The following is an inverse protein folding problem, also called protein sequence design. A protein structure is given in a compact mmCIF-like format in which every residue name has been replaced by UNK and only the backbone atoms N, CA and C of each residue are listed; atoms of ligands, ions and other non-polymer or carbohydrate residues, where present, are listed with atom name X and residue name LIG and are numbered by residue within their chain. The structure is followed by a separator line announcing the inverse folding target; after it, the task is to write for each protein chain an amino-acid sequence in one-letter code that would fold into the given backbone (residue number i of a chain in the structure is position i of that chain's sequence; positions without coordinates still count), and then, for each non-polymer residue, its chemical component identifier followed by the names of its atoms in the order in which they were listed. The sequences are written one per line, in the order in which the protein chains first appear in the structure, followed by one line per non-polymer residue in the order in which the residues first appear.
data_IF_954441981647
#
_entry.id   IF_954441981647
#
_cell.length_a   1.000
_cell.length_b   1.000
_cell.length_c   1.000
_cell.angle_alpha   90.00
_cell.angle_beta   90.00
_cell.angle_gamma   90.00
#
_symmetry.space_group_name_H-M   'P 1'
#
loop_
_entity.id
_entity.type
_entity.pdbx_description
1 polymer ?
#
# COMPACT_ATOMS: atom_id res chain seq x y z
N UNK A 1 -8.31 -19.07 -12.81
CA UNK A 1 -7.35 -18.57 -14.04
C UNK A 1 -5.65 -19.13 -13.56
N UNK A 2 -4.69 -19.65 -14.33
CA UNK A 2 -3.19 -19.61 -13.78
C UNK A 2 -2.73 -18.57 -14.45
N UNK A 3 -1.71 -17.27 -14.08
CA UNK A 3 -1.23 -16.32 -14.27
C UNK A 3 -0.08 -15.69 -13.38
N UNK A 4 0.86 -14.91 -14.15
CA UNK A 4 1.56 -14.85 -13.45
C UNK A 4 2.25 -14.51 -12.07
N UNK A 5 2.74 -14.53 -11.08
CA UNK A 5 2.95 -13.56 -9.84
C UNK A 5 2.98 -12.16 -10.27
N UNK A 6 4.10 -11.43 -10.82
CA UNK A 6 4.40 -10.33 -11.36
C UNK A 6 2.59 -9.69 -11.77
N UNK A 7 1.73 -10.22 -12.30
CA UNK A 7 0.19 -10.18 -12.81
C UNK A 7 -0.42 -10.06 -11.92
N UNK A 8 -0.44 -10.92 -11.07
CA UNK A 8 -1.48 -11.28 -9.25
C UNK A 8 -0.60 -10.15 -8.69
N UNK A 9 0.52 -9.09 -8.12
CA UNK A 9 1.01 -7.98 -7.79
C UNK A 9 0.07 -6.99 -8.09
N UNK A 10 0.27 -7.02 -9.95
CA UNK A 10 -0.13 -5.49 -10.03
C UNK A 10 -1.86 -6.16 -10.02
N UNK A 11 -2.70 -6.90 -9.95
CA UNK A 11 -3.80 -6.98 -9.44
C UNK A 11 -4.14 -6.47 -7.85
N UNK A 12 -3.35 -7.08 -7.28
CA UNK A 12 -3.29 -6.65 -5.71
C UNK A 12 -3.42 -5.30 -5.28
N UNK A 13 -2.43 -4.62 -6.07
CA UNK A 13 -2.57 -3.43 -6.20
C UNK A 13 -3.66 -2.43 -6.73
N UNK A 14 -4.06 -2.95 -7.75
CA UNK A 14 -5.43 -2.43 -8.31
C UNK A 14 -6.78 -2.52 -7.71
N UNK A 15 -6.77 -3.69 -7.13
CA UNK A 15 -7.95 -4.31 -6.14
C UNK A 15 -7.41 -2.76 -4.67
N UNK A 16 -6.64 -2.68 -4.39
CA UNK A 16 -6.51 -2.07 -3.07
C UNK A 16 -6.97 -0.85 -3.43
N UNK A 17 -6.34 -0.41 -4.94
CA UNK A 17 -6.63 1.62 -5.00
C UNK A 17 -8.25 1.62 -5.23
N UNK A 18 -9.30 0.32 -5.95
CA UNK A 18 -10.29 0.31 -5.97
C UNK A 18 -11.78 0.28 -4.46
N UNK A 19 -10.56 -0.31 -3.70
CA UNK A 19 -11.04 -0.54 -2.38
C UNK A 19 -11.21 1.12 -1.88
N UNK A 20 -10.18 1.85 -1.67
CA UNK A 20 -10.10 3.04 -1.78
C UNK A 20 -11.00 3.66 -2.32
N UNK A 21 -10.99 3.85 -3.43
CA UNK A 21 -12.47 4.53 -4.42
C UNK A 21 -13.99 4.26 -3.57
N UNK A 22 -14.10 2.72 -3.52
CA UNK A 22 -15.44 2.85 -2.90
C UNK A 22 -15.39 3.07 -1.88
N UNK A 23 -14.73 2.36 -0.77
CA UNK A 23 -14.73 2.78 0.49
C UNK A 23 -14.78 4.63 0.82
N UNK A 24 -14.23 5.72 -0.15
CA UNK A 24 -14.63 6.68 -0.39
C UNK A 24 -15.92 7.29 -0.58
N UNK A 25 -16.52 6.22 -1.86
CA UNK A 25 -18.07 6.36 -2.11
C UNK A 25 -18.91 5.96 -1.32
N UNK A 26 -18.53 4.86 -0.47
CA UNK A 26 -19.62 4.53 1.10
C UNK A 26 -19.26 5.57 1.56
N UNK A 27 -18.04 6.28 2.37
CA UNK A 27 -18.32 6.90 3.17
C UNK A 27 -19.13 8.24 2.30
N UNK A 28 -19.03 9.02 1.34
CA UNK A 28 -19.83 10.07 0.77
C UNK A 28 -21.33 9.81 1.01
N UNK A 29 -21.41 8.11 0.58
CA UNK A 29 -23.22 7.46 0.36
C UNK A 29 -24.04 7.86 2.05
N UNK A 30 -22.76 7.76 3.36
CA UNK A 30 -23.43 8.15 4.87
C UNK A 30 -24.10 9.18 4.61
N UNK A 31 -22.79 10.41 4.62
CA UNK A 31 -22.91 11.34 4.74
C UNK A 31 -23.60 12.30 4.01
N UNK A 32 -24.49 11.84 2.85
CA UNK A 32 -25.31 12.30 1.88
C UNK A 32 -26.68 11.83 2.17
N UNK A 33 -26.36 10.39 3.03
CA UNK A 33 -28.11 10.18 3.10
C UNK A 33 -29.29 11.54 3.78
N UNK A 34 -30.11 11.56 3.26
CA UNK A 34 -31.42 12.73 3.41
C UNK A 34 -31.25 12.54 5.18
N UNK A 35 -30.96 13.63 6.16
CA UNK A 35 -31.48 13.55 7.70
C UNK A 35 -33.27 12.73 7.41
N UNK A 36 -33.66 12.43 8.25
CA UNK A 36 -35.17 12.53 8.20
C UNK A 36 -35.16 13.38 9.11
N UNK A 37 -37.23 13.65 9.13
CA UNK A 37 -37.28 15.22 9.42
C UNK A 37 -37.21 14.81 10.92
N UNK A 38 -37.25 13.93 11.51
CA UNK A 38 -37.09 13.74 13.24
C UNK A 38 -35.50 14.13 13.49
N UNK A 39 -34.65 13.66 12.43
CA UNK A 39 -33.29 13.57 12.80
C UNK A 39 -33.00 15.13 13.02
N UNK A 40 -33.21 15.88 11.70
CA UNK A 40 -32.84 17.32 11.39
C UNK A 40 -33.79 18.31 12.99
N UNK A 41 -35.03 17.68 13.26
CA UNK A 41 -35.69 17.86 14.73
C UNK A 41 -34.55 18.12 15.91
N UNK A 42 -33.70 16.51 15.93
CA UNK A 42 -33.34 16.35 17.38
C UNK A 42 -32.18 16.82 17.45
N UNK A 43 -31.30 17.30 16.39
CA UNK A 43 -30.01 17.70 16.28
C UNK A 43 -29.79 19.27 16.61
N UNK A 44 -30.83 20.02 16.61
CA UNK A 44 -30.72 21.57 16.55
C UNK A 44 -29.82 22.41 15.79
N UNK A 45 -29.49 21.49 14.49
CA UNK A 45 -28.92 22.17 13.30
C UNK A 45 -29.78 23.64 13.00
N UNK A 46 -29.01 24.47 13.22
CA UNK A 46 -29.36 26.06 12.73
C UNK A 46 -29.09 26.16 11.78
N UNK A 47 -29.82 25.76 10.94
CA UNK A 47 -28.20 26.16 9.18
C UNK A 47 -28.84 27.51 9.19
N UNK A 48 -27.45 28.58 9.70
CA UNK A 48 -27.11 29.44 9.06
C UNK A 48 -26.07 29.80 7.95
N UNK A 49 -26.85 29.75 6.85
CA UNK A 49 -25.96 30.00 5.41
C UNK A 49 -27.19 31.03 4.84
N UNK A 50 -26.20 32.26 4.86
CA UNK A 50 -27.25 33.40 4.18
C UNK A 50 -26.45 33.88 3.02
N UNK A 51 -27.60 33.74 1.78
CA UNK A 51 -27.22 34.48 0.50
C UNK A 51 -28.43 35.53 0.54
N UNK A 52 -27.87 36.03 -0.59
CA UNK A 52 -28.43 37.90 -1.11
C UNK A 52 -30.00 37.66 -1.25
N UNK A 53 -30.34 36.60 -1.76
CA UNK A 53 -32.19 35.91 -2.25
C UNK A 53 -32.77 35.36 -1.18
N UNK A 54 -32.44 34.88 -0.01
CA UNK A 54 -32.90 34.17 0.92
C UNK A 54 -33.70 32.68 0.26
N UNK A 55 -33.01 32.35 -0.73
CA UNK A 55 -32.84 30.57 -1.17
C UNK A 55 -31.87 29.80 -1.06
N UNK A 56 -32.24 29.08 0.22
CA UNK A 56 -30.52 28.31 0.75
C UNK A 56 -30.50 27.23 -0.01
N UNK A 57 -29.41 27.58 -1.47
CA UNK A 57 -29.64 26.22 -1.97
C UNK A 57 -27.83 25.36 -1.23
N UNK A 58 -27.95 24.54 -0.51
CA UNK A 58 -27.52 23.06 0.47
C UNK A 58 -26.65 22.57 -1.30
N UNK A 59 -25.45 22.51 -2.06
CA UNK A 59 -25.18 22.52 -2.69
C UNK A 59 -25.16 20.68 -2.23
N UNK A 60 -26.67 20.23 -2.86
CA UNK A 60 -26.18 18.72 -2.19
C UNK A 60 -25.79 17.70 -3.27
N UNK A 61 -24.32 17.72 -2.83
CA UNK A 61 -23.77 16.13 -3.09
C UNK A 61 -24.57 15.24 -3.49
N UNK A 62 -25.59 15.01 -3.99
CA UNK A 62 -26.04 13.61 -3.64
C UNK A 62 -25.09 12.52 -4.44
N UNK A 63 -24.44 11.85 -3.72
CA UNK A 63 -24.11 10.52 -4.26
C UNK A 63 -25.47 9.63 -4.89
N UNK A 64 -25.74 9.20 -5.99
CA UNK A 64 -26.83 8.35 -6.37
C UNK A 64 -26.58 6.87 -6.20
N UNK A 65 -25.55 6.74 -5.40
CA UNK A 65 -24.85 5.41 -5.58
C UNK A 65 -26.09 4.23 -4.31
N UNK A 66 -26.55 3.28 -5.07
CA UNK A 66 -27.07 2.63 -3.91
C UNK A 66 -26.26 2.32 -2.63
N UNK A 67 -26.48 2.46 -1.57
CA UNK A 67 -25.37 1.93 -0.36
C UNK A 67 -25.17 0.29 -0.21
N UNK A 68 -26.22 -0.27 -0.02
CA UNK A 68 -26.30 -1.88 -0.37
C UNK A 68 -25.52 -2.23 -1.64
N UNK A 69 -25.20 -1.77 -2.63
CA UNK A 69 -25.14 -2.44 -3.77
C UNK A 69 -22.90 -1.76 -3.59
N UNK A 70 -23.02 -0.18 -2.93
CA UNK A 70 -21.64 0.04 -2.45
C UNK A 70 -20.93 -0.89 -1.60
N UNK A 71 -21.71 -1.52 -0.06
CA UNK A 71 -21.09 -2.40 0.37
C UNK A 71 -21.13 -3.39 0.16
N UNK A 72 -21.85 -4.07 -0.40
CA UNK A 72 -21.61 -5.78 -1.39
C UNK A 72 -20.33 -5.68 -2.28
N UNK A 73 -20.56 -4.53 -3.33
CA UNK A 73 -18.98 -4.06 -3.95
C UNK A 73 -17.94 -4.09 -3.16
N UNK A 74 -17.60 -3.35 -1.70
CA UNK A 74 -16.56 -2.99 -0.75
C UNK A 74 -16.17 -4.60 -0.46
N UNK A 75 -17.33 -5.17 -0.02
CA UNK A 75 -17.15 -6.61 0.77
C UNK A 75 -16.38 -7.63 0.04
N UNK A 76 -16.84 -7.79 -1.76
CA UNK A 76 -16.27 -8.66 -2.98
C UNK A 76 -14.70 -7.95 -3.11
N UNK A 77 -14.29 -7.11 -2.91
CA UNK A 77 -12.73 -6.10 -3.47
C UNK A 77 -12.42 -6.54 -1.97
N UNK A 78 -12.59 -6.69 -0.93
CA UNK A 78 -11.86 -7.24 0.48
C UNK A 78 -11.56 -9.22 -0.20
N UNK A 79 -12.68 -9.50 0.07
CA UNK A 79 -12.63 -10.81 -0.26
C UNK A 79 -12.02 -11.39 -1.40
N UNK A 80 -11.42 -10.45 -2.68
CA UNK A 80 -10.65 -10.58 -3.66
C UNK A 80 -9.47 -10.73 -2.95
N UNK A 81 -8.74 -9.12 -2.71
CA UNK A 81 -8.21 -8.79 -1.66
C UNK A 81 -7.16 -10.34 -1.07
N UNK A 82 -8.17 -10.62 -0.31
CA UNK A 82 -6.95 -11.76 0.55
C UNK A 82 -7.53 -12.95 -0.14
N UNK A 83 -8.08 -13.14 -1.07
CA UNK A 83 -7.70 -14.53 -1.74
C UNK A 83 -6.14 -14.21 -2.60
N UNK A 84 -6.27 -13.44 -3.28
CA UNK A 84 -5.06 -12.97 -4.19
C UNK A 84 -4.02 -12.86 -3.00
N UNK A 85 -3.60 -12.07 -1.78
CA UNK A 85 -2.82 -12.34 -0.85
C UNK A 85 -2.05 -13.25 -0.38
N UNK A 86 -3.30 -14.34 -0.51
CA UNK A 86 -3.15 -15.44 0.30
C UNK A 86 -2.45 -16.89 -1.18
N UNK A 87 -2.71 -16.53 -2.17
CA UNK A 87 -2.55 -17.21 -2.99
C UNK A 87 -1.33 -16.86 -3.27
N UNK A 88 -0.85 -15.30 -3.60
CA UNK A 88 0.62 -14.93 -3.24
C UNK A 88 1.96 -15.07 -2.19
N UNK A 89 1.39 -15.22 -0.85
CA UNK A 89 1.96 -16.06 0.17
C UNK A 89 2.40 -17.25 0.40
N UNK A 90 1.20 -18.39 -0.23
CA UNK A 90 1.31 -19.48 -0.65
C UNK A 90 2.90 -20.16 -2.01
N UNK A 91 2.32 -18.97 -2.89
CA UNK A 91 3.92 -19.01 -3.44
C UNK A 91 5.53 -18.56 -3.02
N UNK A 92 4.98 -17.60 -2.35
CA UNK A 92 6.59 -16.92 -1.97
C UNK A 92 6.65 -17.81 -0.90
N UNK A 93 6.07 -19.11 -0.06
CA UNK A 93 6.27 -19.84 1.20
C UNK A 93 7.03 -21.04 0.17
N UNK A 94 7.15 -21.18 -1.11
CA UNK A 94 7.21 -22.44 -1.72
C UNK A 94 8.69 -22.10 -2.29
N UNK A 95 9.28 -20.84 -2.11
CA UNK A 95 10.44 -20.55 -2.81
C UNK A 95 11.36 -19.77 -1.50
N UNK A 96 12.83 -19.09 -2.47
CA UNK A 96 13.65 -18.48 -1.28
C UNK A 96 13.08 -17.55 -1.29
N UNK A 97 12.44 -16.70 -1.52
CA UNK A 97 11.80 -15.27 -2.20
C UNK A 97 11.85 -14.66 -0.23
N UNK A 98 11.41 -15.23 0.45
CA UNK A 98 11.33 -14.96 2.05
C UNK A 98 12.16 -14.89 2.30
N UNK A 99 13.17 -15.54 2.12
CA UNK A 99 14.33 -15.59 2.60
C UNK A 99 15.55 -14.24 1.92
N UNK A 100 15.26 -14.11 0.80
CA UNK A 100 15.86 -13.02 -0.06
C UNK A 100 15.21 -11.65 0.48
N UNK A 101 13.71 -11.52 0.90
CA UNK A 101 13.08 -10.08 1.38
C UNK A 101 14.35 -9.80 2.41
N UNK A 102 13.88 -11.08 3.77
CA UNK A 102 14.38 -10.68 4.94
C UNK A 102 16.05 -10.40 4.59
N UNK A 103 16.83 -10.47 3.61
CA UNK A 103 18.06 -10.89 3.50
C UNK A 103 18.06 -9.36 3.19
N UNK A 104 17.23 -8.91 2.24
CA UNK A 104 17.36 -7.36 1.63
C UNK A 104 16.81 -6.55 2.74
N UNK A 105 16.31 -6.60 3.95
CA UNK A 105 16.08 -5.70 4.73
C UNK A 105 17.00 -5.54 5.89
N UNK A 106 17.68 -6.95 6.27
CA UNK A 106 18.76 -6.64 7.49
C UNK A 106 19.81 -6.28 6.08
N UNK A 107 20.32 -6.68 4.73
CA UNK A 107 21.00 -5.35 4.73
C UNK A 107 21.00 -3.97 4.21
N UNK A 108 20.08 -3.93 4.12
CA UNK A 108 19.41 -2.84 4.19
C UNK A 108 19.82 -1.45 5.47
N UNK A 109 19.37 -2.43 6.38
CA UNK A 109 19.87 -1.72 7.69
C UNK A 109 21.09 -1.84 8.55
N UNK A 110 22.19 -2.80 7.49
CA UNK A 110 23.42 -2.53 7.97
C UNK A 110 23.77 -1.74 7.09
N UNK A 111 23.45 -1.43 5.76
CA UNK A 111 23.92 -0.27 4.78
C UNK A 111 23.75 1.00 5.62
N UNK A 112 22.76 1.50 6.30
CA UNK A 112 22.02 2.33 7.33
C UNK A 112 23.06 2.64 7.54
N UNK A 113 23.18 1.66 9.05
CA UNK A 113 24.58 1.87 9.73
C UNK A 113 25.57 1.90 9.47
N UNK A 114 26.41 1.82 8.19
CA UNK A 114 27.35 2.41 7.74
C UNK A 114 27.57 3.66 7.01
N UNK A 115 26.45 3.69 7.24
CA UNK A 115 26.55 5.43 6.41
C UNK A 115 26.21 6.82 7.34
N UNK A 116 25.78 6.04 8.69
CA UNK A 116 25.41 6.64 9.64
C UNK A 116 26.86 6.76 10.80
N UNK A 117 28.08 5.56 10.09
CA UNK A 117 29.38 5.96 10.78
C UNK A 117 29.86 7.04 10.55
N UNK A 118 30.19 7.95 11.46
CA UNK A 118 31.10 9.49 11.21
C UNK A 118 32.61 8.79 11.71
N UNK A 119 33.06 8.74 10.20
CA UNK A 119 34.47 8.58 10.09
C UNK A 119 35.34 9.50 9.88
N UNK A 120 34.90 10.58 9.64
CA UNK A 120 35.09 11.96 9.51
C UNK A 120 36.32 11.93 11.26
N UNK A 121 37.61 12.20 11.13
CA UNK A 121 39.28 11.93 11.90
C UNK A 121 38.70 13.23 13.20
N UNK A 122 38.12 14.68 12.28
CA UNK A 122 37.93 16.10 12.56
C UNK A 122 37.06 15.94 13.79
N UNK A 123 36.37 15.38 13.92
CA UNK A 123 35.19 15.32 14.97
C UNK A 123 35.32 14.92 16.57
N UNK A 124 36.10 14.05 16.69
CA UNK A 124 37.09 13.12 18.00
C UNK A 124 37.98 13.49 18.37
N UNK A 125 38.71 14.42 18.29
CA UNK A 125 40.22 15.03 18.30
C UNK A 125 41.42 14.41 18.16
N UNK A 126 42.20 14.48 18.63
CA UNK A 126 43.68 13.71 18.01
C UNK A 126 44.22 12.64 18.99
N UNK A 127 43.18 12.27 19.40
CA UNK A 127 43.15 10.98 20.48
C UNK A 127 42.73 9.65 19.57
N UNK A 128 41.79 9.59 18.75
CA UNK A 128 40.85 8.72 18.34
C UNK A 128 41.60 8.31 16.88
N UNK A 129 42.19 6.76 16.52
CA UNK A 129 42.33 6.51 15.09
C UNK A 129 41.10 5.63 14.97
N UNK A 130 40.44 5.95 13.25
CA UNK A 130 39.53 5.18 13.32
C UNK A 130 40.07 3.60 13.06
N UNK A 131 39.30 3.12 13.23
CA UNK A 131 40.19 1.30 13.06
C UNK A 131 39.34 1.16 11.48
N UNK A 132 38.11 2.01 11.01
CA UNK A 132 37.50 1.90 9.51
C UNK A 132 37.89 2.95 8.62
N UNK A 133 39.46 2.77 7.69
CA UNK A 133 39.11 3.73 6.89
C UNK A 133 37.78 4.10 6.07
N UNK A 134 37.83 5.00 5.17
CA UNK A 134 36.50 5.62 4.46
C UNK A 134 36.56 4.81 3.45
N UNK A 135 37.93 4.40 2.86
CA UNK A 135 37.25 3.29 1.15
C UNK A 135 36.99 2.16 1.63
N UNK A 136 37.38 2.01 2.87
CA UNK A 136 36.98 0.26 3.81
C UNK A 136 35.40 0.33 3.84
N UNK A 137 34.93 1.30 4.30
CA UNK A 137 33.54 1.87 4.24
C UNK A 137 32.71 1.42 3.34
N UNK A 138 33.48 2.66 2.18
CA UNK A 138 32.38 2.91 0.79
C UNK A 138 32.64 1.52 -0.09
N UNK A 139 33.85 0.79 -0.06
CA UNK A 139 33.65 -0.86 -0.70
C UNK A 139 33.25 -1.84 -0.10
N UNK A 140 32.95 -1.87 1.53
CA UNK A 140 31.87 -2.61 1.86
C UNK A 140 30.28 -2.29 1.60
N UNK A 141 30.23 -1.05 1.51
CA UNK A 141 28.70 -0.26 1.05
C UNK A 141 28.19 -0.91 -0.20
N UNK A 142 29.31 -0.33 -1.05
CA UNK A 142 29.17 -1.00 -2.52
C UNK A 142 29.22 -2.38 -2.27
N UNK A 143 29.41 -3.40 -1.79
CA UNK A 143 29.37 -4.92 -1.50
C UNK A 143 27.86 -5.17 -1.33
N UNK A 144 27.21 -4.61 -0.29
CA UNK A 144 26.22 -4.72 -0.13
C UNK A 144 25.31 -4.25 -0.86
N UNK A 145 25.30 -3.67 -1.18
CA UNK A 145 24.48 -2.56 -2.76
C UNK A 145 23.89 -3.96 -3.68
N UNK A 146 25.81 -4.49 -4.09
CA UNK A 146 25.46 -5.56 -5.22
C UNK A 146 24.45 -6.75 -4.59
N UNK A 147 24.69 -7.22 -3.17
CA UNK A 147 24.03 -8.23 -2.74
C UNK A 147 22.60 -7.91 -2.64
N UNK A 148 21.87 -6.77 -2.13
CA UNK A 148 20.65 -6.01 -2.57
C UNK A 148 20.06 -6.46 -3.95
N UNK A 149 20.84 -6.11 -5.13
CA UNK A 149 20.38 -6.01 -6.11
C UNK A 149 20.30 -7.30 -6.77
N UNK A 150 21.57 -8.26 -6.65
CA UNK A 150 21.29 -9.72 -6.57
C UNK A 150 20.02 -10.23 -6.31
N UNK A 151 19.73 -9.79 -5.09
CA UNK A 151 18.64 -10.54 -4.08
C UNK A 151 17.12 -9.79 -4.76
N UNK A 152 17.35 -8.86 -5.01
CA UNK A 152 16.05 -8.09 -5.63
C UNK A 152 15.59 -9.32 -7.14
N UNK A 153 16.91 -8.94 -8.01
CA UNK A 153 17.40 -10.16 -9.23
C UNK A 153 16.00 -11.00 -9.36
N UNK A 154 17.02 -11.79 -8.10
CA UNK A 154 16.12 -13.26 -7.95
C UNK A 154 14.92 -13.15 -7.62
N UNK A 155 14.28 -12.24 -6.85
CA UNK A 155 12.67 -11.71 -6.70
C UNK A 155 12.04 -11.68 -7.81
N UNK A 156 12.50 -10.84 -9.04
CA UNK A 156 11.89 -10.42 -10.05
C UNK A 156 11.75 -11.49 -11.08
N UNK A 157 12.80 -12.39 -11.20
CA UNK A 157 12.64 -13.17 -11.93
C UNK A 157 12.02 -14.57 -11.66
N UNK A 158 11.52 -14.90 -10.06
CA UNK A 158 10.72 -15.82 -9.65
C UNK A 158 9.32 -14.77 -9.84
N UNK A 159 9.00 -13.93 -9.58
CA UNK A 159 7.94 -12.82 -10.06
C UNK A 159 7.65 -12.88 -11.54
N UNK A 160 8.39 -13.31 -12.23
CA UNK A 160 8.41 -13.55 -13.82
C UNK A 160 8.13 -14.44 -14.49
N UNK A 161 8.44 -15.93 -13.49
CA UNK A 161 8.27 -17.08 -14.37
C UNK A 161 6.98 -18.23 -13.16
N UNK A 162 6.74 -17.76 -12.10
CA UNK A 162 5.94 -18.19 -11.20
C UNK A 162 4.94 -18.03 -11.12
N UNK A 163 3.93 -19.25 -11.87
CA UNK A 163 2.85 -18.95 -11.79
C UNK A 163 1.61 -19.73 -10.63
N UNK A 164 0.82 -18.26 -10.25
CA UNK A 164 -0.46 -18.89 -9.55
C UNK A 164 -1.86 -18.84 -9.71
N UNK A 165 -2.75 -19.33 -8.98
CA UNK A 165 -3.93 -20.17 -9.30
C UNK A 165 -4.87 -19.06 -8.86
N UNK A 166 -5.61 -18.05 -9.20
CA UNK A 166 -6.64 -17.24 -9.01
C UNK A 166 -7.58 -17.49 -9.67
N UNK A 167 -8.73 -16.94 -8.91
CA UNK A 167 -10.23 -16.68 -9.15
C UNK A 167 -10.47 -16.21 -10.59
N UNK A 168 -11.24 -15.85 -11.79
CA UNK A 168 -11.56 -15.39 -12.82
C UNK A 168 -12.54 -14.35 -12.31
N UNK A 169 -13.36 -14.49 -11.54
CA UNK A 169 -14.34 -13.54 -10.84
C UNK A 169 -13.66 -12.29 -10.00
N UNK A 170 -12.25 -12.58 -9.82
CA UNK A 170 -11.76 -11.33 -9.19
C UNK A 170 -10.68 -10.69 -10.56
N UNK A 171 -10.67 -11.03 -11.83
CA UNK A 171 -10.08 -10.06 -12.47
C UNK A 171 -11.68 -9.22 -13.02
N UNK A 172 -12.75 -10.19 -13.25
CA UNK A 172 -14.13 -9.18 -13.53
C UNK A 172 -14.06 -7.80 -12.66
N UNK A 173 -14.11 -7.53 -11.02
CA UNK A 173 -13.93 -6.67 -10.15
C UNK A 173 -12.86 -5.60 -10.72
N UNK A 174 -12.17 -5.73 -11.92
CA UNK A 174 -11.23 -4.74 -11.97
C UNK A 174 -11.99 -3.75 -13.15
N UNK A 175 -12.72 -4.45 -13.99
CA UNK A 175 -13.15 -4.01 -14.72
C UNK A 175 -13.95 -2.50 -14.75
#
# INVERSE_FOLDING_TARGET
MNMKLSRALKIKNRLIHRLRITGHQLHRSILSQPLTQKEIQAHHIQKEIITKDGVIKIPKLRYHGNFKELIQKYTKIVSAIIDVKSAIHIANAQGSQTKNSIAIAENKSFLQFLQELDINESNFGDQFIPILSEKERDDKIASIQKCIEKYQDDIDEYNAVTKIEIDDSIVELLL
#
